data_IF_477063236955
#
_entry.id   IF_477063236955
#
_cell.length_a   1.000
_cell.length_b   1.000
_cell.length_c   1.000
_cell.angle_alpha   90.00
_cell.angle_beta   90.00
_cell.angle_gamma   90.00
#
_symmetry.space_group_name_H-M   'P 1'
#
loop_
_entity.id
_entity.type
_entity.pdbx_description
1 polymer ?
#
# COMPACT_ATOMS: atom_id res chain seq x y z
N UNK A 1 81.31 -22.64 29.65
CA UNK A 1 81.32 -23.54 28.45
C UNK A 1 80.07 -23.12 27.43
N UNK A 2 80.57 -22.98 26.36
CA UNK A 2 79.59 -22.57 25.63
C UNK A 2 79.02 -24.08 24.82
N UNK A 3 78.10 -24.66 24.21
CA UNK A 3 77.31 -23.63 22.86
C UNK A 3 76.28 -24.22 22.68
N UNK A 4 75.09 -23.56 21.73
CA UNK A 4 74.75 -23.77 20.50
C UNK A 4 74.59 -25.59 20.16
N UNK A 5 73.23 -25.39 19.41
CA UNK A 5 72.56 -24.71 18.04
C UNK A 5 70.91 -26.12 17.62
N UNK A 6 70.08 -25.20 16.97
CA UNK A 6 69.71 -25.55 15.94
C UNK A 6 69.40 -26.76 15.40
N UNK A 7 68.23 -26.96 14.47
CA UNK A 7 67.65 -26.68 13.50
C UNK A 7 66.41 -27.60 12.53
N UNK A 8 65.50 -26.79 12.26
CA UNK A 8 64.89 -27.21 11.30
C UNK A 8 63.38 -28.54 10.64
N UNK A 9 62.82 -28.16 10.52
CA UNK A 9 61.95 -28.01 8.98
C UNK A 9 60.56 -29.52 9.27
N UNK A 10 59.60 -29.01 8.67
CA UNK A 10 58.20 -29.42 8.11
C UNK A 10 58.41 -30.87 8.16
N UNK A 11 56.91 -31.57 8.28
CA UNK A 11 55.85 -31.87 7.62
C UNK A 11 54.51 -32.41 7.78
N UNK A 12 53.74 -32.23 7.29
CA UNK A 12 52.36 -33.05 7.23
C UNK A 12 52.28 -34.09 7.99
N UNK A 13 50.24 -34.05 8.87
CA UNK A 13 49.56 -34.84 9.22
C UNK A 13 48.34 -34.72 9.34
N UNK A 14 47.40 -34.63 8.61
CA UNK A 14 46.12 -34.41 9.21
C UNK A 14 45.98 -35.47 10.42
N UNK A 15 44.88 -34.54 10.78
CA UNK A 15 44.01 -35.41 12.05
C UNK A 15 43.33 -33.99 11.89
N UNK A 16 41.46 -35.36 11.94
CA UNK A 16 40.44 -34.74 12.00
C UNK A 16 39.88 -34.73 13.48
N UNK A 17 39.57 -33.44 13.66
CA UNK A 17 38.93 -32.67 14.96
C UNK A 17 36.97 -32.29 14.56
N UNK A 18 36.37 -33.08 14.63
CA UNK A 18 35.24 -33.17 14.98
C UNK A 18 34.87 -32.18 16.06
N UNK A 19 34.51 -30.79 16.33
CA UNK A 19 33.90 -30.33 17.14
C UNK A 19 33.05 -29.35 16.76
N UNK A 20 31.66 -29.92 16.88
CA UNK A 20 30.82 -28.50 16.78
C UNK A 20 30.98 -27.09 17.71
N UNK A 21 30.82 -26.00 17.37
CA UNK A 21 30.51 -25.25 18.23
C UNK A 21 30.10 -23.49 16.70
N UNK A 22 28.88 -23.02 17.19
CA UNK A 22 28.28 -22.13 16.55
C UNK A 22 27.50 -21.56 15.34
N UNK A 23 26.77 -21.61 15.45
CA UNK A 23 25.65 -20.99 14.56
C UNK A 23 25.28 -19.66 15.54
N UNK A 24 25.98 -18.86 14.70
CA UNK A 24 25.68 -17.27 15.19
C UNK A 24 26.45 -16.65 13.97
N UNK A 25 25.49 -16.58 12.94
CA UNK A 25 25.52 -16.12 11.78
C UNK A 25 23.85 -15.97 11.05
N UNK A 26 22.82 -15.35 11.71
CA UNK A 26 21.14 -15.56 11.54
C UNK A 26 20.90 -13.98 11.87
N UNK A 27 21.69 -13.05 12.71
CA UNK A 27 20.58 -12.32 12.94
C UNK A 27 21.44 -10.67 13.34
N UNK A 28 21.76 -10.33 12.00
CA UNK A 28 21.72 -8.75 11.65
C UNK A 28 21.94 -8.45 10.20
N UNK A 29 20.45 -8.91 9.18
CA UNK A 29 20.03 -8.48 8.08
C UNK A 29 18.58 -7.35 8.81
N UNK A 30 18.63 -6.60 9.79
CA UNK A 30 17.63 -5.78 9.75
C UNK A 30 17.82 -4.45 8.58
N UNK A 31 17.83 -5.13 7.48
CA UNK A 31 17.74 -4.04 6.68
C UNK A 31 16.34 -3.45 7.09
N UNK A 32 16.56 -1.87 6.60
CA UNK A 32 15.26 -1.08 6.84
C UNK A 32 14.47 -1.11 5.47
N UNK A 33 13.58 -2.25 5.82
CA UNK A 33 12.98 -2.61 4.68
C UNK A 33 12.14 -1.08 4.74
N UNK A 34 11.53 -0.94 3.94
CA UNK A 34 10.70 0.16 4.01
C UNK A 34 9.05 -0.48 3.57
N UNK A 35 8.53 -0.81 4.57
CA UNK A 35 7.47 -1.86 4.45
C UNK A 35 6.41 -0.12 3.43
N UNK A 36 5.82 -1.31 2.82
CA UNK A 36 5.44 -1.28 2.00
C UNK A 36 3.37 -1.39 2.30
N UNK A 37 2.30 -0.16 1.47
CA UNK A 37 0.92 -0.98 1.90
C UNK A 37 0.71 -2.27 1.59
N UNK A 38 1.04 -2.36 0.72
CA UNK A 38 0.80 -4.28 0.05
C UNK A 38 1.05 -4.80 1.35
N UNK A 39 2.54 -4.73 1.61
CA UNK A 39 3.23 -5.44 3.00
C UNK A 39 1.89 -5.59 4.15
N UNK A 40 1.52 -4.40 4.63
CA UNK A 40 0.94 -4.44 5.75
C UNK A 40 -0.67 -4.92 5.22
N UNK A 41 -1.05 -5.41 4.46
CA UNK A 41 -2.69 -5.42 3.67
C UNK A 41 -2.50 -6.76 4.08
N UNK A 42 -1.07 -7.77 3.28
CA UNK A 42 -0.85 -9.40 3.33
C UNK A 42 -0.70 -9.70 5.01
N UNK A 43 -0.32 -8.65 5.98
CA UNK A 43 -0.09 -9.27 7.11
C UNK A 43 -1.22 -9.10 7.97
N UNK A 44 -1.91 -7.94 7.53
CA UNK A 44 -3.50 -7.78 8.65
C UNK A 44 -4.61 -8.65 7.77
N UNK A 45 -4.07 -9.44 6.65
CA UNK A 45 -4.79 -10.67 6.26
C UNK A 45 -4.90 -11.95 6.66
N UNK A 46 -3.66 -11.80 7.21
CA UNK A 46 -2.80 -13.50 8.22
C UNK A 46 -3.33 -13.45 9.75
N UNK A 47 -3.73 -12.06 9.56
CA UNK A 47 -4.14 -11.95 11.62
C UNK A 47 -3.06 -11.26 12.32
N UNK A 48 -2.00 -10.89 11.73
CA UNK A 48 -0.62 -10.22 12.38
C UNK A 48 -1.15 -9.14 13.46
N UNK A 49 -1.10 -9.35 14.61
CA UNK A 49 -0.95 -8.01 15.53
C UNK A 49 -0.46 -7.15 15.36
N UNK A 50 0.44 -6.87 14.97
CA UNK A 50 1.35 -5.08 14.38
C UNK A 50 0.28 -5.19 13.12
N UNK A 51 0.20 -5.82 12.32
CA UNK A 51 -0.22 -5.24 10.91
C UNK A 51 -1.74 -4.78 10.84
N UNK A 52 -2.69 -5.35 12.03
CA UNK A 52 -3.63 -5.01 12.52
C UNK A 52 -3.85 -3.59 13.26
N UNK A 53 -2.67 -3.10 14.05
CA UNK A 53 -2.29 -2.16 14.75
C UNK A 53 -2.12 -0.84 13.66
N UNK A 54 -1.06 -1.34 12.67
CA UNK A 54 -0.63 -0.53 11.71
C UNK A 54 -1.44 0.02 10.92
N UNK A 55 -2.69 -1.27 10.03
CA UNK A 55 -3.75 -0.78 9.41
C UNK A 55 -4.55 0.43 10.25
N UNK A 56 -5.03 0.19 11.43
CA UNK A 56 -5.25 0.99 12.00
C UNK A 56 -4.87 2.75 12.45
N UNK A 57 -3.57 2.91 12.43
CA UNK A 57 -3.05 3.70 12.10
C UNK A 57 -3.12 4.49 10.55
N UNK A 58 -2.65 3.17 9.46
CA UNK A 58 -2.92 4.00 8.17
C UNK A 58 -4.65 4.26 8.23
N UNK A 59 -5.32 4.05 8.42
CA UNK A 59 -6.78 4.52 8.45
C UNK A 59 -6.95 6.15 9.41
N UNK A 60 -6.48 6.22 10.27
CA UNK A 60 -6.02 7.37 10.89
C UNK A 60 -5.24 8.77 10.25
N UNK A 61 -4.42 7.90 10.37
CA UNK A 61 -3.40 8.98 9.14
C UNK A 61 -4.22 9.79 7.77
N UNK A 62 -5.39 9.23 7.45
CA UNK A 62 -5.71 9.87 6.41
C UNK A 62 -6.88 10.59 7.04
N UNK A 63 -7.15 10.44 8.32
CA UNK A 63 -8.33 11.65 8.62
C UNK A 63 -7.28 12.73 8.81
N UNK A 64 -6.00 12.94 9.52
CA UNK A 64 -4.91 14.08 9.42
C UNK A 64 -4.40 14.45 7.92
N UNK A 65 -4.13 13.95 7.38
CA UNK A 65 -3.75 14.06 6.06
C UNK A 65 -3.95 15.48 5.25
N UNK A 66 -5.07 16.06 5.28
CA UNK A 66 -5.01 17.29 5.13
C UNK A 66 -3.73 18.11 5.73
N UNK A 67 -3.35 17.66 6.71
CA UNK A 67 -2.57 19.03 7.51
C UNK A 67 -1.24 18.69 7.00
N UNK A 68 -1.08 17.31 6.50
CA UNK A 68 0.49 16.85 5.76
C UNK A 68 1.31 18.09 4.64
N UNK A 69 2.37 17.87 4.57
CA UNK A 69 3.09 18.87 3.49
C UNK A 69 2.95 17.75 2.02
N UNK A 70 2.88 18.27 1.42
CA UNK A 70 2.89 17.67 0.11
C UNK A 70 3.33 16.47 -0.10
N UNK A 71 4.82 17.00 0.46
CA UNK A 71 5.91 15.68 -0.23
C UNK A 71 5.58 14.57 0.59
N UNK A 72 4.98 14.69 1.34
CA UNK A 72 4.34 13.40 2.52
C UNK A 72 3.07 13.08 2.56
N UNK A 73 2.69 13.44 1.91
CA UNK A 73 1.36 13.38 1.11
C UNK A 73 1.07 12.44 -0.14
N UNK A 74 1.92 12.75 -1.23
CA UNK A 74 2.62 12.18 -2.32
C UNK A 74 3.22 10.81 -1.95
N UNK A 75 4.05 10.72 -0.80
CA UNK A 75 4.72 9.31 -0.55
C UNK A 75 4.01 8.47 -0.09
N UNK A 76 2.89 8.94 0.71
CA UNK A 76 2.15 8.22 1.44
C UNK A 76 1.16 7.93 0.47
N UNK A 77 -0.10 8.38 -0.28
CA UNK A 77 -0.52 8.22 -0.83
C UNK A 77 -0.39 6.91 -1.82
N UNK A 78 0.83 7.37 -2.33
CA UNK A 78 1.78 6.52 -3.56
C UNK A 78 2.13 4.75 -3.26
N UNK A 79 1.95 4.69 -1.53
CA UNK A 79 1.78 3.07 -1.11
C UNK A 79 0.52 2.72 -1.51
N UNK A 80 -0.94 3.53 -1.76
CA UNK A 80 -1.67 2.40 -2.51
C UNK A 80 -2.45 2.56 -3.79
N UNK A 81 -1.19 3.24 -4.58
CA UNK A 81 -2.08 3.34 -5.83
C UNK A 81 -2.03 1.92 -6.71
N UNK A 82 -1.18 1.03 -6.24
CA UNK A 82 -0.84 -0.23 -6.77
C UNK A 82 -1.10 -1.04 -6.53
N UNK A 83 -2.76 -1.24 -5.16
CA UNK A 83 -3.13 -2.14 -4.04
C UNK A 83 -4.48 -2.28 -4.21
N UNK A 84 -4.97 -1.78 -5.44
CA UNK A 84 -6.72 -2.18 -5.96
C UNK A 84 -7.27 -3.42 -6.00
N UNK A 85 -6.54 -4.27 -6.18
CA UNK A 85 -6.35 -5.59 -6.23
C UNK A 85 -6.40 -6.29 -4.44
N UNK A 86 -5.34 -5.25 -4.04
CA UNK A 86 -6.16 -5.72 -2.49
C UNK A 86 -6.91 -5.58 -1.68
N UNK A 87 -7.80 -4.34 -2.30
CA UNK A 87 -8.85 -3.56 -1.23
C UNK A 87 -10.16 -4.46 -1.23
N UNK A 88 -10.26 -5.74 -0.33
CA UNK A 88 -11.52 -6.17 -0.78
C UNK A 88 -12.63 -5.74 0.53
N UNK A 89 -13.62 -6.67 0.73
CA UNK A 89 -14.39 -6.11 1.94
C UNK A 89 -13.89 -6.48 3.50
N UNK A 90 -12.64 -6.91 3.61
CA UNK A 90 -11.91 -6.65 4.58
C UNK A 90 -11.34 -5.53 4.62
N UNK A 91 -11.46 -4.28 3.99
CA UNK A 91 -10.57 -3.17 3.30
C UNK A 91 -11.97 -1.71 3.34
N UNK A 92 -13.14 -2.12 3.66
CA UNK A 92 -14.17 -1.14 3.97
C UNK A 92 -13.32 0.30 4.50
N UNK A 93 -13.09 0.02 5.83
CA UNK A 93 -12.78 1.49 6.37
C UNK A 93 -11.64 2.28 6.07
N UNK A 94 -10.53 1.69 5.50
CA UNK A 94 -9.71 2.17 4.57
C UNK A 94 -10.21 2.29 3.18
N UNK A 95 -10.78 2.08 2.76
CA UNK A 95 -11.53 2.19 0.86
C UNK A 95 -12.55 3.37 1.42
N UNK A 96 -13.36 3.51 2.42
CA UNK A 96 -14.45 5.12 2.89
C UNK A 96 -13.20 5.91 3.32
N UNK A 97 -12.34 5.69 4.08
CA UNK A 97 -11.40 7.03 4.42
C UNK A 97 -10.62 7.46 3.05
N UNK A 98 -10.06 6.76 2.09
CA UNK A 98 -9.78 7.52 1.08
C UNK A 98 -10.61 8.04 -0.23
N UNK A 99 -11.95 7.61 -0.09
CA UNK A 99 -13.07 7.94 -1.02
C UNK A 99 -13.68 9.22 -0.18
N UNK A 100 -13.28 9.39 1.10
CA UNK A 100 -13.95 10.67 1.30
C UNK A 100 -12.84 11.60 1.73
N UNK A 101 -11.25 11.67 1.14
CA UNK A 101 -10.74 12.64 1.16
C UNK A 101 -11.08 13.66 0.33
N UNK A 102 -10.68 14.67 0.46
CA UNK A 102 -11.09 16.13 -0.58
C UNK A 102 -10.34 15.92 -1.51
N UNK A 103 -10.71 16.04 -2.86
CA UNK A 103 -9.72 15.97 -4.03
C UNK A 103 -9.25 17.21 -3.66
N UNK A 104 -9.26 18.33 -2.92
CA UNK A 104 -8.39 19.59 -3.24
C UNK A 104 -6.78 19.48 -2.73
N UNK A 105 -7.25 17.61 -1.56
CA UNK A 105 -5.85 17.32 -0.33
C UNK A 105 -5.17 16.71 -1.25
N UNK A 106 -5.64 15.58 -2.66
CA UNK A 106 -4.78 15.20 -3.23
C UNK A 106 -3.79 15.98 -4.12
N UNK A 107 -2.55 16.02 -4.02
CA UNK A 107 -1.37 16.92 -5.23
C UNK A 107 -1.92 15.91 -6.81
N UNK A 108 -1.62 17.23 -7.45
CA UNK A 108 -2.47 16.77 -8.91
C UNK A 108 -1.48 15.85 -9.09
N UNK A 109 0.10 15.86 -8.97
CA UNK A 109 0.87 14.91 -9.25
C UNK A 109 0.61 13.28 -9.88
N UNK A 110 -0.48 13.14 -8.56
CA UNK A 110 -0.99 11.46 -8.51
C UNK A 110 -2.35 11.46 -8.40
N UNK A 111 -3.33 12.48 -8.38
CA UNK A 111 -4.66 12.59 -8.93
C UNK A 111 -5.42 11.55 -9.60
N UNK A 112 -5.23 11.97 -11.13
CA UNK A 112 -5.17 10.74 -12.17
C UNK A 112 -4.89 9.01 -11.38
N UNK A 113 -4.13 9.09 -10.90
CA UNK A 113 -3.80 7.57 -10.86
C UNK A 113 -4.40 7.20 -9.27
N UNK A 114 -4.87 8.01 -8.58
CA UNK A 114 -5.42 8.20 -7.43
C UNK A 114 -6.81 8.00 -7.75
N UNK A 115 -7.43 8.75 -8.37
CA UNK A 115 -8.56 8.76 -9.61
C UNK A 115 -9.07 7.16 -10.10
N UNK A 116 -8.27 6.04 -10.59
CA UNK A 116 -8.28 5.11 -11.01
C UNK A 116 -8.18 4.29 -10.24
N UNK A 117 -7.38 3.91 -9.34
CA UNK A 117 -7.25 2.78 -8.23
C UNK A 117 -9.02 3.37 -7.30
N UNK A 118 -9.62 4.44 -7.52
CA UNK A 118 -10.98 4.15 -7.03
C UNK A 118 -11.76 4.19 -7.77
N UNK A 119 -11.63 3.82 -8.94
CA UNK A 119 -12.78 4.04 -9.99
C UNK A 119 -12.44 1.90 -9.92
N UNK A 120 -11.09 1.31 -9.94
CA UNK A 120 -11.03 -0.17 -10.05
C UNK A 120 -11.48 -0.32 -8.37
N UNK A 121 -11.30 -0.34 -7.46
CA UNK A 121 -11.68 -0.46 -6.24
C UNK A 121 -13.23 -0.60 -6.40
N UNK A 122 -14.32 0.58 -7.14
CA UNK A 122 -15.79 0.79 -7.32
C UNK A 122 -16.15 -0.18 -8.03
N UNK A 123 -15.53 -0.80 -9.18
CA UNK A 123 -15.77 -1.74 -10.34
C UNK A 123 -15.72 -3.07 -9.52
N UNK A 124 -14.83 -3.33 -9.08
CA UNK A 124 -14.11 -4.90 -8.27
C UNK A 124 -15.62 -4.90 -7.07
N UNK A 125 -16.25 -3.88 -6.24
CA UNK A 125 -16.93 -4.16 -5.22
C UNK A 125 -18.17 -4.16 -6.24
N UNK A 126 -18.88 -3.53 -7.01
CA UNK A 126 -20.21 -4.05 -7.74
C UNK A 126 -19.99 -5.16 -8.71
N UNK A 127 -18.52 -5.19 -9.37
CA UNK A 127 -19.04 -6.70 -10.39
C UNK A 127 -19.04 -7.94 -8.96
N UNK A 128 -18.61 -7.79 -7.72
CA UNK A 128 -18.77 -8.74 -6.97
C UNK A 128 -20.54 -9.22 -6.16
N UNK A 129 -20.54 -7.59 -5.91
CA UNK A 129 -21.85 -7.77 -5.75
C UNK A 129 -23.26 -8.12 -6.80
N UNK A 130 -23.14 -8.00 -7.86
CA UNK A 130 -23.53 -8.72 -8.89
C UNK A 130 -23.57 -10.07 -9.03
N UNK A 131 -22.46 -10.91 -8.83
CA UNK A 131 -22.17 -12.02 -8.69
C UNK A 131 -23.03 -12.76 -7.43
N UNK A 132 -23.31 -12.26 -6.54
CA UNK A 132 -23.68 -12.87 -4.99
C UNK A 132 -25.17 -12.88 -5.06
N UNK A 133 -25.55 -12.40 -5.73
CA UNK A 133 -26.89 -13.05 -6.28
C UNK A 133 -28.08 -12.32 -5.03
N UNK A 134 -27.97 -11.02 -5.51
CA UNK A 134 -29.15 -9.82 -4.84
C UNK A 134 -29.55 -9.26 -5.97
N UNK A 135 -30.82 -8.72 -5.87
CA UNK A 135 -31.70 -7.92 -6.99
C UNK A 135 -31.42 -6.19 -6.61
N UNK A 136 -30.14 -6.01 -7.02
CA UNK A 136 -29.54 -4.82 -7.00
C UNK A 136 -29.80 -4.04 -7.95
N UNK A 137 -30.92 -3.30 -8.05
CA UNK A 137 -31.14 -2.10 -9.16
C UNK A 137 -29.92 -0.86 -8.69
N UNK A 138 -28.65 -1.54 -9.09
CA UNK A 138 -27.70 -0.63 -8.93
C UNK A 138 -27.47 0.15 -10.35
N UNK A 139 -27.99 -0.18 -11.08
CA UNK A 139 -28.03 0.33 -12.59
C UNK A 139 -29.17 1.26 -12.24
N UNK A 140 -28.90 2.80 -12.17
CA UNK A 140 -29.84 3.76 -12.69
C UNK A 140 -30.24 3.52 -14.12
N UNK A 141 -31.25 3.34 -14.32
CA UNK A 141 -32.44 3.25 -15.77
C UNK A 141 -31.28 4.49 -17.24
N UNK A 142 -31.08 4.03 -18.10
CA UNK A 142 -30.77 4.81 -19.23
C UNK A 142 -31.60 6.38 -18.85
N UNK A 143 -32.53 6.04 -18.74
CA UNK A 143 -33.06 7.36 -18.96
C UNK A 143 -33.20 8.39 -17.49
N UNK A 144 -32.27 8.31 -16.33
CA UNK A 144 -32.11 8.60 -15.30
C UNK A 144 -30.49 8.57 -15.50
N UNK A 145 -30.13 7.92 -16.20
CA UNK A 145 -28.63 8.39 -16.20
C UNK A 145 -28.57 9.37 -17.33
N UNK A 146 -29.10 9.38 -18.37
CA UNK A 146 -29.57 10.79 -19.38
C UNK A 146 -29.72 12.31 -18.84
N UNK A 147 -30.99 12.00 -17.70
CA UNK A 147 -31.30 12.97 -17.01
C UNK A 147 -29.54 13.79 -15.82
N UNK A 148 -29.15 12.69 -15.11
CA UNK A 148 -28.72 13.09 -14.58
C UNK A 148 -26.88 13.66 -14.81
N UNK A 149 -26.29 13.11 -16.08
CA UNK A 149 -25.65 13.04 -16.65
C UNK A 149 -26.05 14.74 -17.38
N UNK A 150 -26.86 14.75 -18.31
CA UNK A 150 -27.53 16.01 -18.92
C UNK A 150 -27.52 17.09 -18.13
N UNK A 151 -27.82 17.22 -16.77
CA UNK A 151 -28.25 18.08 -16.01
C UNK A 151 -26.39 18.62 -14.84
N UNK A 152 -25.77 17.93 -15.08
CA UNK A 152 -24.60 17.79 -14.88
C UNK A 152 -23.16 18.66 -15.86
N UNK A 153 -23.80 18.32 -17.51
CA UNK A 153 -23.27 18.55 -18.43
C UNK A 153 -23.44 20.46 -18.52
N UNK A 154 -24.75 20.37 -18.32
CA UNK A 154 -25.40 21.65 -18.44
C UNK A 154 -24.77 22.60 -17.00
N UNK A 155 -24.59 22.10 -16.07
CA UNK A 155 -24.05 22.74 -14.64
C UNK A 155 -22.76 23.32 -15.01
N UNK A 156 -22.03 22.09 -15.23
CA UNK A 156 -20.39 22.43 -15.61
C UNK A 156 -20.47 23.39 -16.92
N UNK A 157 -21.62 23.37 -17.82
CA UNK A 157 -21.17 24.24 -19.13
C UNK A 157 -21.40 25.75 -18.55
N UNK A 158 -22.44 26.38 -17.82
CA UNK A 158 -23.31 27.20 -17.38
C UNK A 158 -21.57 27.71 -16.23
N UNK A 159 -20.76 27.21 -15.87
CA UNK A 159 -20.06 27.13 -14.62
C UNK A 159 -19.07 28.07 -15.75
N UNK A 160 -18.26 27.07 -16.81
CA UNK A 160 -17.93 27.07 -17.63
C UNK A 160 -17.57 28.67 -18.45
N UNK A 161 -19.10 29.43 -18.75
CA UNK A 161 -19.34 30.55 -19.74
C UNK A 161 -19.40 31.84 -18.78
N UNK A 162 -19.07 30.88 -17.04
CA UNK A 162 -19.38 32.45 -16.19
C UNK A 162 -17.49 32.78 -16.19
N UNK A 163 -16.98 31.48 -16.23
CA UNK A 163 -15.69 31.94 -16.27
C UNK A 163 -14.38 31.22 -17.47
N UNK A 164 -14.77 32.07 -18.55
CA UNK A 164 -13.72 31.38 -19.75
C UNK A 164 -12.57 32.11 -19.19
N UNK A 165 -11.87 31.19 -18.96
CA UNK A 165 -10.60 30.94 -18.87
C UNK A 165 -9.60 30.89 -20.28
#
# INVERSE_FOLDING_TARGET
MTSTTDTADHKSASSEISSSSNNEMDKQAASKRVITGREILTQYFKGDAVALITYRKICNALEILPKWEAPAKIQFLEQFLNISDMLDNRCTQLVINLSRLNWQVIPEQIMERYLSMLCDVAIRQVARSLEEGGDTVLALTAEEQDKFYGMAHRTIAHILQCFPM
#
